data_IF_414628663019
#
_entry.id   IF_414628663019
#
_cell.length_a   1.000
_cell.length_b   1.000
_cell.length_c   1.000
_cell.angle_alpha   90.00
_cell.angle_beta   90.00
_cell.angle_gamma   90.00
#
_symmetry.space_group_name_H-M   'P 1'
#
loop_
_entity.id
_entity.type
_entity.pdbx_description
1 polymer ?
2 non-polymer ?
3 water ?
#
# COMPACT_ATOMS: atom_id res chain seq x y z
N UNK A 4 -22.68 9.54 9.81
CA UNK A 4 -21.42 10.08 9.29
C UNK A 4 -20.36 9.93 10.31
N UNK A 5 -19.13 10.03 9.97
CA UNK A 5 -18.21 10.00 11.08
C UNK A 5 -17.02 10.92 10.98
N UNK A 6 -16.00 10.11 11.07
CA UNK A 6 -14.59 10.37 10.98
C UNK A 6 -14.33 11.19 9.74
N UNK A 7 -13.75 12.30 10.06
CA UNK A 7 -13.39 13.29 9.10
C UNK A 7 -12.02 13.01 8.55
N UNK A 8 -11.79 13.23 7.28
CA UNK A 8 -10.45 12.87 6.88
C UNK A 8 -9.90 13.95 6.09
N UNK A 9 -8.58 14.06 6.10
CA UNK A 9 -8.01 15.06 5.23
C UNK A 9 -7.22 14.29 4.16
N UNK A 10 -7.49 14.54 2.88
CA UNK A 10 -6.82 13.83 1.79
C UNK A 10 -5.75 14.77 1.26
N UNK A 11 -4.49 14.50 1.53
CA UNK A 11 -3.54 15.43 1.02
C UNK A 11 -3.38 14.95 -0.40
N UNK A 12 -2.71 15.74 -1.25
CA UNK A 12 -2.43 15.36 -2.65
C UNK A 12 -3.67 15.21 -3.57
N UNK A 13 -4.73 15.94 -3.21
CA UNK A 13 -6.03 15.92 -3.91
C UNK A 13 -6.11 15.91 -5.40
N UNK A 14 -5.08 16.42 -6.05
CA UNK A 14 -5.09 16.51 -7.49
C UNK A 14 -4.07 15.54 -8.08
N UNK A 15 -3.38 14.77 -7.22
CA UNK A 15 -2.39 13.80 -7.70
C UNK A 15 -3.12 12.52 -8.06
N UNK A 16 -2.52 11.64 -8.85
CA UNK A 16 -3.23 10.42 -9.17
C UNK A 16 -3.84 9.59 -8.04
N UNK A 17 -3.09 9.35 -6.98
CA UNK A 17 -3.69 8.71 -5.82
C UNK A 17 -4.79 9.59 -5.10
N UNK A 18 -4.52 10.90 -4.92
CA UNK A 18 -5.38 11.80 -4.11
C UNK A 18 -6.83 11.88 -4.57
N UNK A 19 -7.00 11.80 -5.87
CA UNK A 19 -8.33 11.74 -6.50
C UNK A 19 -9.23 10.54 -6.07
N UNK A 20 -8.62 9.36 -6.15
CA UNK A 20 -9.18 8.02 -5.94
C UNK A 20 -9.51 7.89 -4.49
N UNK A 21 -8.78 8.70 -3.73
CA UNK A 21 -9.09 8.77 -2.33
C UNK A 21 -10.40 9.57 -2.06
N UNK A 22 -10.58 10.72 -2.70
CA UNK A 22 -11.79 11.54 -2.53
C UNK A 22 -13.01 10.69 -2.88
N UNK A 23 -12.99 10.08 -4.06
CA UNK A 23 -14.00 9.08 -4.33
C UNK A 23 -14.11 7.98 -3.27
N UNK A 24 -13.04 7.32 -2.90
CA UNK A 24 -13.27 6.24 -1.98
C UNK A 24 -13.90 6.77 -0.73
N UNK A 25 -13.65 8.05 -0.39
CA UNK A 25 -14.15 8.59 0.86
C UNK A 25 -15.61 8.95 0.80
N UNK A 26 -16.01 9.71 -0.23
CA UNK A 26 -17.43 10.10 -0.37
C UNK A 26 -18.39 8.91 -0.42
N UNK A 27 -17.92 7.86 -1.07
CA UNK A 27 -18.77 6.75 -1.32
C UNK A 27 -18.24 5.63 -0.46
N UNK A 28 -18.39 5.78 0.85
CA UNK A 28 -17.84 4.82 1.79
C UNK A 28 -18.39 5.31 3.11
N UNK A 29 -19.02 4.42 3.85
CA UNK A 29 -19.77 4.82 5.06
C UNK A 29 -19.04 4.82 6.35
N UNK A 30 -19.08 5.98 6.98
CA UNK A 30 -18.52 6.11 8.29
C UNK A 30 -17.41 7.09 8.17
N UNK A 31 -17.26 7.61 6.96
CA UNK A 31 -16.20 8.55 6.75
C UNK A 31 -16.71 9.71 5.99
N UNK A 32 -16.31 10.89 6.50
CA UNK A 32 -16.65 12.20 5.96
C UNK A 32 -15.41 12.92 5.47
N UNK A 33 -15.54 13.54 4.32
CA UNK A 33 -14.48 14.35 3.77
C UNK A 33 -14.28 15.75 4.45
N UNK A 34 -13.50 15.83 5.53
CA UNK A 34 -13.15 17.10 6.18
C UNK A 34 -12.30 18.07 5.31
N UNK A 35 -11.16 17.66 4.76
CA UNK A 35 -10.34 18.61 4.00
C UNK A 35 -9.75 18.01 2.79
N UNK A 36 -9.10 18.80 1.94
CA UNK A 36 -8.39 18.33 0.73
C UNK A 36 -7.23 19.27 0.44
N UNK A 37 -6.01 18.83 0.70
CA UNK A 37 -4.88 19.68 0.56
C UNK A 37 -4.25 19.72 -0.81
N UNK A 38 -3.12 20.37 -0.84
CA UNK A 38 -2.34 20.50 -2.06
C UNK A 38 -1.13 21.38 -1.80
N UNK A 39 -0.21 21.26 -2.76
CA UNK A 39 1.07 21.95 -2.79
C UNK A 39 0.82 23.47 -2.85
N UNK A 40 1.71 24.29 -2.33
CA UNK A 40 1.53 25.73 -2.44
C UNK A 40 2.10 26.28 -3.74
N UNK A 41 1.19 26.80 -4.54
CA UNK A 41 1.52 27.27 -5.87
C UNK A 41 1.02 26.28 -6.96
N UNK A 42 -0.22 25.80 -6.77
CA UNK A 42 -0.93 24.85 -7.66
C UNK A 42 -2.41 25.25 -7.69
N UNK A 43 -3.04 25.10 -8.87
CA UNK A 43 -4.47 25.42 -9.05
C UNK A 43 -5.47 24.60 -8.20
N UNK A 44 -5.94 25.23 -7.13
CA UNK A 44 -6.85 24.63 -6.16
C UNK A 44 -8.08 23.88 -6.72
N UNK A 45 -9.26 24.53 -6.79
CA UNK A 45 -10.56 24.00 -7.30
C UNK A 45 -11.52 23.71 -6.20
N UNK A 46 -11.47 24.53 -5.16
CA UNK A 46 -12.40 24.46 -4.04
C UNK A 46 -13.02 23.07 -3.82
N UNK A 47 -14.28 22.90 -4.26
CA UNK A 47 -15.07 21.66 -4.19
C UNK A 47 -14.06 20.60 -4.55
N UNK A 48 -13.55 20.01 -3.50
CA UNK A 48 -12.45 19.07 -3.61
C UNK A 48 -12.89 18.05 -4.61
N UNK A 49 -13.37 16.97 -4.03
CA UNK A 49 -13.90 15.84 -4.78
C UNK A 49 -14.85 16.31 -5.87
N UNK A 50 -15.32 17.55 -5.78
CA UNK A 50 -16.21 18.08 -6.77
C UNK A 50 -15.46 17.91 -8.07
N UNK A 51 -15.01 19.03 -8.63
CA UNK A 51 -14.30 18.95 -9.89
C UNK A 51 -13.13 17.94 -9.80
N UNK A 52 -12.30 18.17 -8.78
CA UNK A 52 -11.10 17.40 -8.56
C UNK A 52 -11.22 15.91 -8.81
N UNK A 53 -12.27 15.30 -8.28
CA UNK A 53 -12.42 13.88 -8.43
C UNK A 53 -13.66 13.55 -9.17
N UNK A 54 -13.65 13.73 -10.48
CA UNK A 54 -14.77 13.31 -11.30
C UNK A 54 -16.17 13.85 -10.89
N UNK A 55 -16.69 13.35 -9.77
CA UNK A 55 -18.06 13.69 -9.28
C UNK A 55 -18.07 14.97 -8.42
N UNK A 56 -18.67 16.00 -9.02
CA UNK A 56 -18.76 17.37 -8.44
C UNK A 56 -19.39 17.39 -7.04
N UNK A 57 -19.53 18.63 -6.56
CA UNK A 57 -20.11 18.97 -5.25
C UNK A 57 -19.00 18.98 -4.18
N UNK A 58 -19.37 18.75 -2.95
CA UNK A 58 -18.42 18.89 -1.85
C UNK A 58 -18.03 20.34 -1.70
N UNK A 59 -18.57 20.92 -0.66
CA UNK A 59 -18.27 22.29 -0.28
C UNK A 59 -16.91 22.26 0.38
N UNK A 60 -16.22 21.14 0.17
CA UNK A 60 -14.87 20.99 0.67
C UNK A 60 -13.97 21.58 -0.40
N UNK A 61 -13.15 22.44 0.08
CA UNK A 61 -12.31 23.24 -0.77
C UNK A 61 -10.83 22.90 -0.54
N UNK A 62 -10.08 22.78 -1.63
CA UNK A 62 -8.71 22.34 -1.59
C UNK A 62 -7.77 23.45 -1.20
N UNK A 63 -7.57 23.59 0.09
CA UNK A 63 -6.62 24.52 0.68
C UNK A 63 -5.11 24.15 0.59
N UNK A 64 -4.27 25.02 1.17
CA UNK A 64 -2.83 24.89 1.15
C UNK A 64 -2.25 24.88 2.56
N UNK A 65 -3.09 25.27 3.51
CA UNK A 65 -2.75 25.41 4.92
C UNK A 65 -2.45 24.11 5.67
N UNK A 66 -3.11 24.00 6.81
CA UNK A 66 -3.08 22.83 7.66
C UNK A 66 -3.60 23.32 8.96
N UNK A 67 -3.00 24.38 9.49
CA UNK A 67 -3.50 24.88 10.76
C UNK A 67 -4.91 25.36 10.45
N UNK A 68 -5.08 25.77 9.18
CA UNK A 68 -6.36 26.24 8.63
C UNK A 68 -7.42 25.18 8.43
N UNK A 69 -7.17 23.97 8.95
CA UNK A 69 -8.01 22.81 8.72
C UNK A 69 -7.95 21.92 9.92
N UNK A 70 -7.06 22.22 10.85
CA UNK A 70 -6.84 21.39 12.04
C UNK A 70 -8.10 20.85 12.69
N UNK A 71 -9.13 21.68 12.73
CA UNK A 71 -10.33 21.29 13.44
C UNK A 71 -11.40 20.58 12.61
N UNK A 72 -11.13 20.29 11.34
CA UNK A 72 -12.11 19.61 10.45
C UNK A 72 -11.69 18.28 9.80
N UNK A 73 -10.81 17.54 10.46
CA UNK A 73 -10.38 16.29 9.95
C UNK A 73 -9.81 15.63 11.17
N UNK A 74 -10.09 14.34 11.31
CA UNK A 74 -9.59 13.57 12.44
C UNK A 74 -8.34 12.82 12.04
N UNK A 75 -8.30 12.42 10.76
CA UNK A 75 -7.26 11.62 10.19
C UNK A 75 -6.66 12.15 8.89
N UNK A 76 -5.38 11.92 8.74
CA UNK A 76 -4.68 12.40 7.59
C UNK A 76 -4.24 11.26 6.71
N UNK A 77 -4.66 11.30 5.45
CA UNK A 77 -4.24 10.35 4.45
C UNK A 77 -3.24 10.98 3.47
N UNK A 78 -2.01 10.45 3.55
CA UNK A 78 -0.92 10.96 2.73
C UNK A 78 -0.28 10.01 1.72
N UNK A 79 -0.50 10.26 0.42
CA UNK A 79 0.09 9.60 -0.74
C UNK A 79 0.62 10.77 -1.56
N UNK A 80 1.78 11.31 -1.14
CA UNK A 80 2.50 12.39 -1.81
C UNK A 80 4.00 12.17 -2.04
N UNK A 81 4.80 12.91 -1.25
CA UNK A 81 6.24 12.77 -1.28
C UNK A 81 6.89 12.81 0.07
N UNK A 82 7.96 12.05 0.19
CA UNK A 82 8.62 11.93 1.47
C UNK A 82 8.83 13.30 2.08
N UNK A 83 9.29 14.28 1.30
CA UNK A 83 9.50 15.67 1.77
C UNK A 83 8.21 16.33 2.24
N UNK A 84 7.17 16.19 1.41
CA UNK A 84 5.85 16.64 1.82
C UNK A 84 5.43 15.89 3.10
N UNK A 85 5.45 14.55 3.07
CA UNK A 85 5.04 13.74 4.24
C UNK A 85 5.66 14.11 5.57
N UNK A 86 6.94 14.34 5.56
CA UNK A 86 7.56 14.59 6.84
C UNK A 86 6.98 15.81 7.55
N UNK A 87 6.54 16.78 6.74
CA UNK A 87 5.98 18.04 7.20
C UNK A 87 4.60 17.85 7.84
N UNK A 88 3.78 17.10 7.10
CA UNK A 88 2.47 16.77 7.58
C UNK A 88 2.66 15.97 8.85
N UNK A 89 3.65 15.07 8.82
CA UNK A 89 3.84 14.24 9.99
C UNK A 89 4.12 15.09 11.21
N UNK A 90 4.81 16.19 11.01
CA UNK A 90 5.15 17.07 12.11
C UNK A 90 3.94 17.93 12.70
N UNK A 91 3.02 18.31 11.83
CA UNK A 91 1.90 19.11 12.29
C UNK A 91 0.99 18.16 13.07
N UNK A 92 0.85 16.96 12.54
CA UNK A 92 -0.09 16.00 13.09
C UNK A 92 0.31 15.55 14.43
N UNK A 93 1.58 15.17 14.51
CA UNK A 93 2.09 14.69 15.75
C UNK A 93 1.98 15.77 16.85
N UNK A 94 2.02 17.04 16.47
CA UNK A 94 1.88 18.12 17.44
C UNK A 94 0.42 18.17 17.95
N UNK A 95 -0.51 18.29 17.00
CA UNK A 95 -1.93 18.42 17.28
C UNK A 95 -2.67 17.10 17.34
N UNK A 96 -1.98 15.97 17.61
CA UNK A 96 -2.62 14.67 17.69
C UNK A 96 -3.64 14.27 16.61
N UNK A 97 -3.26 14.37 15.33
CA UNK A 97 -4.06 13.79 14.22
C UNK A 97 -3.38 12.47 13.82
N UNK A 98 -4.19 11.43 13.53
CA UNK A 98 -3.70 10.09 13.28
C UNK A 98 -3.41 10.13 11.83
N UNK A 99 -2.54 9.27 11.35
CA UNK A 99 -2.29 9.22 9.90
C UNK A 99 -2.24 7.87 9.22
N UNK A 100 -2.69 7.90 7.97
CA UNK A 100 -2.61 6.73 7.10
C UNK A 100 -1.56 7.13 6.07
N UNK A 101 -0.43 6.41 6.04
CA UNK A 101 0.70 6.80 5.19
C UNK A 101 0.99 5.86 4.06
N UNK A 102 0.78 6.29 2.82
CA UNK A 102 1.02 5.48 1.62
C UNK A 102 2.15 5.99 0.75
N UNK A 103 2.84 7.03 1.23
CA UNK A 103 4.01 7.56 0.54
C UNK A 103 5.10 6.56 0.75
N UNK A 104 5.69 6.19 -0.35
CA UNK A 104 6.83 5.30 -0.33
C UNK A 104 8.02 6.12 -0.69
N UNK A 105 9.17 5.48 -0.43
CA UNK A 105 10.48 5.98 -0.85
C UNK A 105 11.22 6.74 0.23
N UNK A 106 10.93 6.50 1.52
CA UNK A 106 11.68 7.22 2.55
C UNK A 106 13.05 6.62 2.77
N UNK A 107 14.04 7.48 3.01
CA UNK A 107 15.39 7.06 3.38
C UNK A 107 15.16 6.56 4.79
N UNK A 108 16.12 5.85 5.35
CA UNK A 108 15.95 5.36 6.70
C UNK A 108 15.64 6.43 7.75
N UNK A 109 16.48 7.44 7.78
CA UNK A 109 16.24 8.53 8.68
C UNK A 109 14.76 8.90 8.61
N UNK A 110 14.17 8.71 7.42
CA UNK A 110 12.75 8.95 7.15
C UNK A 110 11.84 8.03 7.96
N UNK A 111 12.04 6.74 7.82
CA UNK A 111 11.20 5.81 8.54
C UNK A 111 11.36 5.93 10.03
N UNK A 112 12.49 6.47 10.48
CA UNK A 112 12.65 6.52 11.91
C UNK A 112 11.75 7.60 12.53
N UNK A 113 11.49 8.60 11.73
CA UNK A 113 10.59 9.67 12.05
C UNK A 113 9.25 9.07 12.32
N UNK A 114 8.72 8.44 11.29
CA UNK A 114 7.43 7.78 11.41
C UNK A 114 7.38 6.89 12.64
N UNK A 115 8.42 6.06 12.83
CA UNK A 115 8.41 5.14 13.93
C UNK A 115 8.28 5.88 15.18
N UNK A 116 9.08 6.91 15.27
CA UNK A 116 9.14 7.71 16.47
C UNK A 116 7.91 8.48 16.75
N UNK A 117 7.32 9.03 15.69
CA UNK A 117 6.12 9.83 15.82
C UNK A 117 4.97 8.98 16.30
N UNK A 118 5.00 7.70 15.92
CA UNK A 118 3.95 6.76 16.26
C UNK A 118 3.76 6.51 17.73
N UNK A 119 4.51 7.19 18.59
CA UNK A 119 4.33 7.03 20.03
C UNK A 119 3.39 8.10 20.63
N UNK A 120 2.94 9.03 19.80
CA UNK A 120 2.22 10.15 20.30
C UNK A 120 0.91 10.14 19.57
N UNK A 121 0.99 9.57 18.37
CA UNK A 121 -0.20 9.46 17.54
C UNK A 121 -0.30 8.03 16.96
N UNK A 122 -1.46 7.70 16.39
CA UNK A 122 -1.69 6.36 15.82
C UNK A 122 -1.44 6.50 14.34
N UNK A 123 -0.52 5.66 13.82
CA UNK A 123 -0.15 5.62 12.39
C UNK A 123 -0.43 4.28 11.69
N UNK A 124 -1.00 4.32 10.53
CA UNK A 124 -1.07 3.10 9.78
C UNK A 124 -0.20 3.37 8.55
N UNK A 125 0.93 2.68 8.48
CA UNK A 125 1.86 2.95 7.40
C UNK A 125 2.12 1.63 6.64
N UNK A 126 1.88 1.52 5.33
CA UNK A 126 2.09 0.23 4.62
C UNK A 126 2.54 0.30 3.16
N UNK A 127 3.26 -0.73 2.73
CA UNK A 127 3.84 -0.71 1.39
C UNK A 127 2.90 -0.91 0.28
N UNK A 128 1.84 -1.65 0.57
CA UNK A 128 0.78 -1.96 -0.40
C UNK A 128 -0.53 -2.01 0.37
N UNK A 129 -1.45 -1.12 -0.03
CA UNK A 129 -2.69 -0.91 0.68
C UNK A 129 -3.87 -1.66 0.11
N UNK A 130 -3.59 -2.61 -0.77
CA UNK A 130 -4.63 -3.44 -1.39
C UNK A 130 -4.93 -4.60 -0.47
N UNK A 131 -6.19 -4.79 -0.08
CA UNK A 131 -6.58 -5.86 0.87
C UNK A 131 -6.22 -7.21 0.33
N UNK A 132 -6.61 -7.37 -0.93
CA UNK A 132 -6.30 -8.47 -1.81
C UNK A 132 -4.85 -8.90 -1.80
N UNK A 133 -3.90 -7.99 -2.01
CA UNK A 133 -2.51 -8.35 -1.83
C UNK A 133 -2.15 -8.71 -0.40
N UNK A 134 -2.86 -8.15 0.57
CA UNK A 134 -2.45 -8.43 1.93
C UNK A 134 -2.89 -9.81 2.41
N UNK A 135 -4.02 -10.23 1.89
CA UNK A 135 -4.49 -11.54 2.28
C UNK A 135 -3.58 -12.56 1.60
N UNK A 136 -3.35 -12.34 0.32
CA UNK A 136 -2.64 -13.26 -0.51
C UNK A 136 -1.35 -13.55 0.15
N UNK A 137 -0.78 -12.53 0.75
CA UNK A 137 0.49 -12.73 1.43
C UNK A 137 0.34 -13.67 2.63
N UNK A 138 -0.77 -13.59 3.34
CA UNK A 138 -0.90 -14.47 4.48
C UNK A 138 -1.10 -15.91 3.97
N UNK A 139 -1.94 -16.08 2.94
CA UNK A 139 -2.15 -17.39 2.32
C UNK A 139 -0.86 -18.02 1.90
N UNK A 140 -0.02 -17.29 1.16
CA UNK A 140 1.25 -17.84 0.69
C UNK A 140 2.02 -18.47 1.85
N UNK A 141 1.80 -17.90 3.03
CA UNK A 141 2.56 -18.35 4.16
C UNK A 141 2.09 -19.70 4.62
N UNK A 142 0.77 -19.80 4.81
CA UNK A 142 0.20 -21.01 5.31
C UNK A 142 0.66 -22.03 4.32
N UNK A 143 0.24 -21.87 3.09
CA UNK A 143 0.75 -22.70 2.03
C UNK A 143 2.24 -23.10 1.97
N UNK A 144 3.17 -22.23 2.33
CA UNK A 144 4.58 -22.59 2.15
C UNK A 144 4.83 -23.62 3.21
N UNK A 145 4.06 -23.45 4.27
CA UNK A 145 4.20 -24.29 5.45
C UNK A 145 3.80 -25.78 5.23
N UNK A 146 3.16 -26.09 4.12
CA UNK A 146 2.74 -27.48 3.81
C UNK A 146 3.51 -28.06 2.62
N UNK A 147 3.28 -27.45 1.48
CA UNK A 147 3.89 -27.85 0.20
C UNK A 147 5.27 -27.22 0.03
N UNK A 148 5.38 -26.01 0.57
CA UNK A 148 6.67 -25.31 0.57
C UNK A 148 7.66 -26.29 1.19
N UNK A 149 8.73 -26.57 0.48
CA UNK A 149 9.63 -27.61 0.95
C UNK A 149 10.35 -28.29 -0.19
N UNK A 150 9.43 -29.16 -0.63
CA UNK A 150 9.46 -30.23 -1.64
C UNK A 150 8.77 -29.85 -2.96
N UNK A 151 8.31 -28.63 -3.07
CA UNK A 151 7.68 -28.14 -4.31
C UNK A 151 8.56 -27.07 -4.95
N UNK A 152 8.37 -26.91 -6.24
CA UNK A 152 9.06 -25.88 -7.04
C UNK A 152 8.23 -24.59 -6.96
N UNK A 153 8.91 -23.52 -6.58
CA UNK A 153 8.25 -22.26 -6.30
C UNK A 153 8.79 -21.15 -7.17
N UNK A 154 7.92 -20.66 -8.05
CA UNK A 154 8.06 -19.57 -9.01
C UNK A 154 7.00 -18.46 -8.79
N UNK A 155 7.33 -17.22 -9.14
CA UNK A 155 6.58 -15.97 -8.92
C UNK A 155 6.63 -15.17 -10.21
N UNK A 156 5.46 -15.00 -10.84
CA UNK A 156 5.38 -14.22 -12.09
C UNK A 156 4.57 -12.94 -11.71
N UNK A 157 5.00 -11.79 -12.22
CA UNK A 157 4.34 -10.52 -11.93
C UNK A 157 4.32 -9.80 -13.29
N UNK A 158 3.24 -9.06 -13.58
CA UNK A 158 3.24 -8.32 -14.85
C UNK A 158 2.96 -6.90 -14.49
N UNK A 159 3.56 -5.94 -15.19
CA UNK A 159 3.26 -4.51 -15.05
C UNK A 159 3.34 -3.73 -16.32
N UNK A 160 2.60 -2.61 -16.25
CA UNK A 160 2.47 -1.66 -17.36
C UNK A 160 3.86 -1.29 -17.85
N UNK A 161 3.86 -0.66 -19.00
CA UNK A 161 5.11 -0.46 -19.63
C UNK A 161 5.92 0.61 -19.03
N UNK A 162 5.66 1.10 -17.84
CA UNK A 162 6.51 2.21 -17.37
C UNK A 162 7.13 1.98 -16.02
N UNK A 163 7.11 0.73 -15.57
CA UNK A 163 7.68 0.32 -14.31
C UNK A 163 9.17 0.24 -14.63
N UNK A 164 10.02 0.77 -13.76
CA UNK A 164 11.44 0.92 -14.06
C UNK A 164 12.26 -0.11 -13.39
N UNK A 165 11.69 -0.72 -12.40
CA UNK A 165 12.51 -1.66 -11.77
C UNK A 165 11.90 -3.04 -11.79
N UNK A 166 12.75 -4.04 -12.00
CA UNK A 166 12.22 -5.37 -11.97
C UNK A 166 12.94 -6.12 -10.88
N UNK A 167 12.36 -7.22 -10.50
CA UNK A 167 11.00 -7.60 -10.12
C UNK A 167 10.24 -6.56 -9.29
N UNK A 168 8.90 -6.58 -9.36
CA UNK A 168 8.02 -5.77 -8.50
C UNK A 168 8.37 -5.83 -7.00
N UNK A 169 8.13 -4.75 -6.30
CA UNK A 169 8.37 -4.78 -4.86
C UNK A 169 7.31 -5.66 -4.18
N UNK A 170 6.36 -6.12 -4.91
CA UNK A 170 5.39 -6.98 -4.24
C UNK A 170 5.83 -8.42 -4.43
N UNK A 171 6.43 -8.67 -5.57
CA UNK A 171 6.87 -9.98 -5.93
C UNK A 171 7.91 -10.30 -4.88
N UNK A 172 8.75 -9.31 -4.55
CA UNK A 172 9.82 -9.53 -3.55
C UNK A 172 9.22 -9.76 -2.25
N UNK A 173 8.25 -8.92 -1.96
CA UNK A 173 7.59 -9.09 -0.70
C UNK A 173 6.96 -10.49 -0.58
N UNK A 174 6.55 -11.05 -1.72
CA UNK A 174 5.89 -12.36 -1.82
C UNK A 174 7.01 -13.35 -1.53
N UNK A 175 8.15 -13.16 -2.18
CA UNK A 175 9.33 -14.05 -2.01
C UNK A 175 9.83 -14.22 -0.57
N UNK A 176 9.83 -13.16 0.21
CA UNK A 176 10.29 -13.20 1.58
C UNK A 176 9.29 -13.86 2.48
N UNK A 177 8.03 -13.59 2.18
CA UNK A 177 6.92 -14.18 2.92
C UNK A 177 7.16 -15.68 2.89
N UNK A 178 7.66 -16.14 1.78
CA UNK A 178 7.78 -17.57 1.57
C UNK A 178 9.10 -18.13 2.07
N UNK A 179 10.19 -17.46 1.70
CA UNK A 179 11.55 -17.79 2.13
C UNK A 179 11.49 -17.88 3.63
N UNK A 180 10.95 -16.83 4.22
CA UNK A 180 10.83 -16.90 5.64
C UNK A 180 10.10 -18.12 6.17
N UNK A 181 8.83 -18.28 5.83
CA UNK A 181 8.00 -19.37 6.33
C UNK A 181 8.73 -20.67 6.28
N UNK A 182 9.51 -20.88 5.26
CA UNK A 182 10.30 -22.12 5.20
C UNK A 182 11.55 -21.84 5.96
N UNK A 183 11.57 -20.78 6.70
CA UNK A 183 12.79 -20.47 7.40
C UNK A 183 14.08 -20.37 6.59
N UNK A 184 14.10 -19.69 5.46
CA UNK A 184 15.32 -19.53 4.66
C UNK A 184 15.48 -18.03 4.46
N UNK A 185 16.51 -17.65 3.73
CA UNK A 185 16.66 -16.26 3.32
C UNK A 185 16.67 -16.04 1.82
N UNK A 186 15.67 -15.26 1.40
CA UNK A 186 15.39 -14.98 0.00
C UNK A 186 16.62 -14.72 -0.83
N UNK A 187 17.62 -14.10 -0.22
CA UNK A 187 18.86 -13.73 -0.90
C UNK A 187 19.82 -14.91 -1.13
N UNK A 188 19.63 -15.95 -0.30
CA UNK A 188 20.38 -17.18 -0.47
C UNK A 188 19.78 -18.03 -1.57
N UNK A 189 18.47 -17.94 -1.77
CA UNK A 189 17.83 -18.78 -2.76
C UNK A 189 17.03 -18.18 -3.94
N UNK A 190 17.24 -16.90 -4.28
CA UNK A 190 16.49 -16.27 -5.35
C UNK A 190 17.27 -16.30 -6.66
N UNK A 191 16.52 -16.52 -7.74
CA UNK A 191 17.10 -16.50 -9.06
C UNK A 191 16.24 -15.55 -9.91
N UNK A 192 16.86 -14.60 -10.59
CA UNK A 192 16.08 -13.56 -11.21
C UNK A 192 16.14 -13.52 -12.66
N UNK A 193 17.18 -14.09 -13.22
CA UNK A 193 17.30 -14.05 -14.64
C UNK A 193 17.44 -15.54 -14.95
N UNK A 194 17.12 -15.93 -16.21
CA UNK A 194 17.32 -17.28 -16.80
C UNK A 194 17.68 -17.05 -18.28
N UNK A 195 18.98 -17.14 -18.64
CA UNK A 195 19.36 -16.91 -20.03
C UNK A 195 20.27 -17.99 -20.55
N UNK A 196 20.15 -18.34 -21.83
CA UNK A 196 21.04 -19.34 -22.46
C UNK A 196 21.08 -20.73 -21.78
N UNK A 197 22.20 -21.45 -21.84
CA UNK A 197 22.25 -22.76 -21.17
C UNK A 197 22.24 -22.63 -19.66
N UNK A 198 21.08 -22.76 -19.01
CA UNK A 198 20.98 -22.57 -17.58
C UNK A 198 21.38 -23.80 -16.75
N UNK A 199 21.16 -24.97 -17.32
CA UNK A 199 21.34 -26.17 -16.53
C UNK A 199 20.00 -26.40 -15.85
N UNK A 200 19.86 -27.50 -15.13
CA UNK A 200 18.55 -27.83 -14.57
C UNK A 200 18.22 -26.84 -13.48
N UNK A 201 16.95 -26.78 -13.06
CA UNK A 201 16.51 -25.89 -11.98
C UNK A 201 16.99 -26.36 -10.61
N UNK A 202 17.88 -25.60 -9.97
CA UNK A 202 18.37 -25.94 -8.63
C UNK A 202 17.23 -26.04 -7.66
N UNK A 203 17.17 -27.12 -6.89
CA UNK A 203 16.10 -27.31 -5.93
C UNK A 203 16.36 -26.39 -4.82
N UNK A 204 15.33 -25.97 -4.12
CA UNK A 204 15.54 -25.09 -2.98
C UNK A 204 15.52 -23.60 -3.40
N UNK A 205 15.70 -23.31 -4.69
CA UNK A 205 15.58 -21.94 -5.15
C UNK A 205 14.11 -21.43 -5.45
N UNK A 206 13.91 -20.11 -5.40
CA UNK A 206 12.72 -19.39 -5.80
C UNK A 206 13.00 -18.51 -7.02
N UNK A 207 12.40 -18.85 -8.16
CA UNK A 207 12.62 -18.15 -9.42
C UNK A 207 11.55 -17.06 -9.51
N UNK A 208 11.79 -16.08 -10.39
CA UNK A 208 11.01 -14.86 -10.63
C UNK A 208 11.01 -14.57 -12.11
N UNK A 209 9.84 -14.34 -12.69
CA UNK A 209 9.70 -13.97 -14.08
C UNK A 209 8.89 -12.68 -14.07
N UNK A 210 9.22 -11.75 -14.96
CA UNK A 210 8.67 -10.39 -14.91
C UNK A 210 8.31 -9.95 -16.27
N UNK A 211 7.02 -9.65 -16.42
CA UNK A 211 6.47 -9.20 -17.68
C UNK A 211 6.16 -7.70 -17.58
N UNK A 212 6.30 -6.98 -18.69
CA UNK A 212 6.30 -5.54 -18.75
C UNK A 212 5.60 -5.28 -20.03
N UNK A 213 4.39 -4.72 -19.95
CA UNK A 213 3.52 -4.52 -21.12
C UNK A 213 2.25 -3.67 -20.91
N UNK A 214 1.87 -2.90 -21.95
CA UNK A 214 0.67 -2.08 -21.97
C UNK A 214 0.37 -1.28 -20.73
N UNK A 215 -0.81 -1.38 -20.21
CA UNK A 215 -1.07 -0.53 -19.08
C UNK A 215 -1.32 -1.36 -17.87
N UNK A 216 -0.91 -2.65 -17.87
CA UNK A 216 -1.26 -3.51 -16.73
C UNK A 216 -1.03 -2.86 -15.38
N UNK A 217 -2.05 -2.78 -14.55
CA UNK A 217 -1.85 -2.14 -13.29
C UNK A 217 -1.01 -2.96 -12.34
N UNK A 218 -1.28 -4.27 -12.27
CA UNK A 218 -0.46 -5.08 -11.39
C UNK A 218 -0.96 -6.49 -11.18
N UNK A 219 -0.14 -7.46 -11.61
CA UNK A 219 -0.50 -8.87 -11.49
C UNK A 219 0.57 -9.67 -10.83
N UNK A 220 0.17 -10.35 -9.78
CA UNK A 220 1.08 -11.21 -9.06
C UNK A 220 0.55 -12.66 -8.91
N UNK A 221 1.39 -13.59 -9.37
CA UNK A 221 1.13 -15.02 -9.25
C UNK A 221 2.20 -15.82 -8.54
N UNK A 222 1.78 -16.67 -7.60
CA UNK A 222 2.71 -17.61 -6.98
C UNK A 222 2.30 -19.07 -7.21
N UNK A 223 3.19 -19.88 -7.77
CA UNK A 223 2.88 -21.28 -7.91
C UNK A 223 3.85 -22.21 -7.15
N UNK A 224 3.25 -23.25 -6.57
CA UNK A 224 4.08 -24.26 -5.97
C UNK A 224 3.81 -25.48 -6.80
N UNK A 225 4.78 -25.91 -7.63
CA UNK A 225 4.63 -26.99 -8.58
C UNK A 225 5.32 -28.30 -8.12
N UNK A 226 4.59 -29.42 -8.22
CA UNK A 226 5.15 -30.72 -7.83
C UNK A 226 5.05 -31.55 -9.06
N UNK A 227 5.18 -32.85 -8.91
CA UNK A 227 4.91 -33.75 -10.04
C UNK A 227 3.45 -34.14 -10.02
N UNK A 228 2.67 -33.66 -10.97
CA UNK A 228 1.29 -34.06 -11.01
C UNK A 228 0.36 -32.94 -10.57
N UNK A 229 0.87 -31.93 -9.88
CA UNK A 229 -0.07 -30.85 -9.53
C UNK A 229 0.63 -29.52 -9.33
N UNK A 230 -0.14 -28.45 -9.50
CA UNK A 230 0.30 -27.05 -9.27
C UNK A 230 -0.73 -26.23 -8.53
N UNK A 231 -0.29 -25.53 -7.50
CA UNK A 231 -1.13 -24.56 -6.81
C UNK A 231 -0.68 -23.21 -7.25
N UNK A 232 -1.66 -22.38 -7.49
CA UNK A 232 -1.39 -21.05 -7.87
C UNK A 232 -2.27 -20.08 -7.20
N UNK A 233 -1.66 -19.02 -6.70
CA UNK A 233 -2.36 -17.92 -6.12
C UNK A 233 -1.97 -16.64 -6.78
N UNK A 234 -2.98 -16.04 -7.40
CA UNK A 234 -2.90 -14.81 -8.15
C UNK A 234 -3.78 -13.69 -7.63
N UNK A 235 -3.24 -12.48 -7.66
CA UNK A 235 -4.00 -11.30 -7.26
C UNK A 235 -3.86 -10.46 -8.46
N UNK A 236 -5.00 -10.00 -8.96
CA UNK A 236 -5.04 -9.06 -10.08
C UNK A 236 -5.65 -7.71 -9.61
N UNK A 237 -4.96 -6.63 -9.98
CA UNK A 237 -5.39 -5.25 -9.69
C UNK A 237 -5.89 -4.64 -10.99
N UNK A 238 -7.15 -4.25 -10.99
CA UNK A 238 -7.64 -3.66 -12.22
C UNK A 238 -7.59 -2.13 -12.13
N UNK A 239 -7.52 -1.58 -10.91
CA UNK A 239 -7.50 -0.12 -10.75
C UNK A 239 -6.89 0.37 -9.48
N UNK A 240 -6.34 1.57 -9.55
CA UNK A 240 -5.64 2.08 -8.40
C UNK A 240 -6.56 2.27 -7.22
N UNK A 241 -7.86 2.10 -7.46
CA UNK A 241 -8.91 2.33 -6.45
C UNK A 241 -8.76 1.25 -5.45
N UNK A 242 -8.17 0.19 -5.95
CA UNK A 242 -7.89 -0.88 -5.04
C UNK A 242 -7.09 -0.42 -3.79
N UNK A 243 -6.14 0.47 -3.97
CA UNK A 243 -5.33 0.92 -2.84
C UNK A 243 -6.06 1.94 -1.98
N UNK A 244 -6.88 2.77 -2.63
CA UNK A 244 -7.74 3.80 -2.06
C UNK A 244 -8.82 3.30 -1.11
N UNK A 245 -9.37 2.11 -1.38
CA UNK A 245 -10.31 1.54 -0.43
C UNK A 245 -9.56 0.99 0.75
N UNK A 246 -8.39 0.44 0.48
CA UNK A 246 -7.59 -0.07 1.58
C UNK A 246 -7.26 1.03 2.57
N UNK A 247 -6.82 2.22 2.09
CA UNK A 247 -6.37 3.35 2.92
C UNK A 247 -7.52 3.92 3.65
N UNK A 248 -8.58 4.18 2.90
CA UNK A 248 -9.79 4.64 3.52
C UNK A 248 -10.39 3.69 4.54
N UNK A 249 -10.40 2.38 4.29
CA UNK A 249 -10.85 1.43 5.29
C UNK A 249 -9.92 1.55 6.53
N UNK A 250 -8.64 1.88 6.33
CA UNK A 250 -7.69 1.96 7.48
C UNK A 250 -7.99 3.17 8.38
N UNK A 251 -8.34 4.28 7.77
CA UNK A 251 -8.69 5.47 8.60
C UNK A 251 -9.75 5.11 9.59
N UNK A 252 -10.91 4.75 9.06
CA UNK A 252 -12.03 4.26 9.88
C UNK A 252 -11.55 3.27 10.89
N UNK A 253 -10.48 2.54 10.60
CA UNK A 253 -9.94 1.55 11.55
C UNK A 253 -9.19 2.21 12.70
N UNK A 254 -8.40 3.22 12.34
CA UNK A 254 -7.63 3.98 13.30
C UNK A 254 -8.53 4.80 14.20
N UNK A 255 -9.85 4.79 13.95
CA UNK A 255 -10.92 5.50 14.74
C UNK A 255 -10.93 4.93 16.13
N UNK A 256 -10.72 5.80 17.11
CA UNK A 256 -10.67 5.35 18.48
C UNK A 256 -9.23 5.15 18.91
N UNK A 257 -8.33 4.91 17.96
CA UNK A 257 -6.93 4.70 18.34
C UNK A 257 -6.19 6.02 18.58
N UNK A 258 -5.18 5.85 19.40
CA UNK A 258 -4.13 6.83 19.68
C UNK A 258 -2.85 6.07 19.39
N UNK A 259 -1.78 6.51 19.98
CA UNK A 259 -0.44 5.88 19.83
C UNK A 259 -0.44 4.41 19.28
N UNK A 260 0.56 4.20 18.39
CA UNK A 260 0.91 2.91 17.71
C UNK A 260 1.24 3.06 16.19
N UNK A 261 2.14 2.16 15.71
CA UNK A 261 2.50 2.00 14.26
C UNK A 261 1.83 0.65 13.86
N UNK A 262 0.99 0.67 12.85
CA UNK A 262 0.31 -0.54 12.47
C UNK A 262 0.52 -0.66 11.02
N UNK A 263 0.05 -1.78 10.49
CA UNK A 263 0.01 -1.96 9.05
C UNK A 263 -1.29 -2.68 8.73
N UNK A 264 -1.38 -3.20 7.51
CA UNK A 264 -2.60 -3.83 7.02
C UNK A 264 -3.00 -5.17 7.72
N UNK A 265 -2.04 -5.84 8.30
CA UNK A 265 -2.30 -7.08 8.97
C UNK A 265 -2.96 -6.68 10.21
N UNK A 266 -2.59 -5.51 10.70
CA UNK A 266 -3.16 -5.03 11.94
C UNK A 266 -4.65 -4.79 11.71
N UNK A 267 -4.88 -4.05 10.66
CA UNK A 267 -6.17 -3.60 10.24
C UNK A 267 -7.09 -4.72 9.77
N UNK A 268 -6.49 -5.72 9.15
CA UNK A 268 -7.22 -6.80 8.54
C UNK A 268 -7.30 -7.98 9.54
N UNK A 269 -6.66 -7.79 10.68
CA UNK A 269 -6.62 -8.81 11.71
C UNK A 269 -5.97 -10.09 11.22
N UNK A 270 -4.97 -9.98 10.37
CA UNK A 270 -4.41 -11.14 9.73
C UNK A 270 -3.48 -11.88 10.61
N UNK A 271 -3.27 -11.39 11.82
CA UNK A 271 -2.34 -12.19 12.62
C UNK A 271 -3.06 -13.20 13.50
N UNK A 272 -4.38 -13.05 13.51
CA UNK A 272 -5.31 -13.91 14.22
C UNK A 272 -5.84 -14.91 13.16
N UNK A 273 -5.36 -14.78 11.92
CA UNK A 273 -5.75 -15.63 10.81
C UNK A 273 -4.77 -16.77 10.62
#
# INVERSE_FOLDING_TARGET
MHDANIRVAIAGAGGRMGRQLIQAALALEGVQLGAALEREGSSLLGSDAGELAGAGKTGVTVQSSLDAVKDDFDVFIDFTRPEGTLNHLAFCRQHGKGMVIGTTGFDEAGKQAIRDAAADIAIVFAANFSVGVNVMLKLLEKAAKVMGDYTDIEIIEAHHRHKVDAPSGTALAMGEAIAHALDKDLKDCAVYSREGHTGERVPGTIGFATVRAGDIVGEHTAMFADIGERLEITHKASSRMTFANGAVRSALWLSGKESGLFDMRDVLDLNNL
#
